data_IF_728202980833
#
_entry.id   IF_728202980833
#
_cell.length_a   1.000
_cell.length_b   1.000
_cell.length_c   1.000
_cell.angle_alpha   90.00
_cell.angle_beta   90.00
_cell.angle_gamma   90.00
#
_symmetry.space_group_name_H-M   'P 1'
#
loop_
_entity.id
_entity.type
_entity.pdbx_description
1 polymer ?
#
# COMPACT_ATOMS: atom_id res chain seq x y z
N UNK A 1 37.94 21.93 -23.23
CA UNK A 1 36.55 21.63 -24.70
C UNK A 1 36.42 20.50 -24.27
N UNK A 2 35.80 20.28 -23.01
CA UNK A 2 34.00 19.40 -23.55
C UNK A 2 34.40 18.27 -23.24
N UNK A 3 33.34 17.37 -22.40
CA UNK A 3 32.23 17.38 -21.89
C UNK A 3 31.98 16.29 -21.07
N UNK A 4 31.31 16.81 -19.53
CA UNK A 4 30.63 16.22 -18.69
C UNK A 4 29.45 15.66 -19.48
N UNK A 5 28.96 14.42 -19.68
CA UNK A 5 27.20 13.87 -19.94
C UNK A 5 26.53 14.12 -18.50
N UNK A 6 25.95 14.85 -18.11
CA UNK A 6 24.60 15.17 -17.41
C UNK A 6 23.38 13.72 -17.98
N UNK A 7 24.12 12.12 -17.45
CA UNK A 7 22.94 11.26 -17.31
C UNK A 7 21.62 12.07 -16.44
N UNK A 8 20.52 12.25 -17.18
CA UNK A 8 19.98 12.76 -16.31
C UNK A 8 18.59 11.87 -16.34
N UNK A 9 18.58 10.84 -15.55
CA UNK A 9 17.97 9.60 -15.54
C UNK A 9 16.85 10.08 -13.97
N UNK A 10 15.67 10.06 -14.83
CA UNK A 10 14.07 10.99 -14.09
C UNK A 10 13.31 9.56 -13.52
N UNK A 11 14.23 8.87 -13.72
CA UNK A 11 13.51 7.26 -12.94
C UNK A 11 14.10 7.46 -11.87
N UNK A 12 14.92 7.87 -11.35
CA UNK A 12 15.20 8.05 -9.78
C UNK A 12 14.38 8.65 -8.83
N UNK A 13 14.36 9.88 -9.39
CA UNK A 13 13.55 11.13 -9.06
C UNK A 13 12.02 10.44 -9.20
N UNK A 14 11.17 9.56 -9.95
CA UNK A 14 10.05 9.39 -9.52
C UNK A 14 10.18 8.28 -9.01
N UNK A 15 10.85 6.96 -8.42
CA UNK A 15 10.84 6.15 -7.56
C UNK A 15 10.85 6.79 -6.10
N UNK A 16 11.79 8.15 -6.02
CA UNK A 16 12.11 8.81 -4.62
C UNK A 16 10.51 9.60 -3.85
N UNK A 17 9.74 9.91 -4.96
CA UNK A 17 8.31 10.52 -5.47
C UNK A 17 7.27 9.60 -4.75
N UNK A 18 7.46 8.28 -4.75
CA UNK A 18 6.44 7.29 -4.33
C UNK A 18 6.62 7.01 -2.94
N UNK A 19 8.01 7.30 -2.46
CA UNK A 19 8.13 6.85 -0.83
C UNK A 19 8.45 8.01 0.00
N UNK A 20 8.27 9.04 -0.47
CA UNK A 20 8.33 10.03 0.36
C UNK A 20 7.16 11.38 0.36
N UNK A 21 5.98 11.56 0.58
CA UNK A 21 5.50 12.76 0.48
C UNK A 21 6.13 14.12 0.97
N UNK A 22 6.00 14.94 0.32
CA UNK A 22 6.65 16.08 0.20
C UNK A 22 8.04 16.72 -0.38
N UNK A 23 8.32 16.58 -1.48
CA UNK A 23 9.64 17.59 -2.32
C UNK A 23 8.84 18.55 -3.06
N UNK A 24 8.03 19.47 -2.55
CA UNK A 24 8.11 20.95 -3.12
C UNK A 24 9.49 22.04 -2.97
N UNK A 25 10.58 21.58 -4.05
CA UNK A 25 11.23 22.36 -4.28
C UNK A 25 12.31 22.05 -5.46
N UNK A 26 11.57 22.51 -6.67
CA UNK A 26 12.25 23.30 -7.78
C UNK A 26 11.61 24.33 -7.72
N UNK A 27 12.62 25.39 -7.95
CA UNK A 27 12.85 27.02 -8.49
C UNK A 27 12.50 28.02 -7.44
N UNK A 28 14.28 28.17 -7.33
CA UNK A 28 14.53 29.47 -7.32
C UNK A 28 15.73 29.96 -7.24
N UNK A 29 16.48 30.18 -8.46
CA UNK A 29 17.65 30.80 -8.91
C UNK A 29 18.23 32.02 -8.20
N UNK A 30 19.41 31.44 -7.45
CA UNK A 30 21.02 32.96 -7.83
C UNK A 30 20.77 34.16 -6.79
N UNK A 31 20.83 33.62 -5.46
CA UNK A 31 22.18 34.65 -5.18
C UNK A 31 22.03 34.37 -2.89
N UNK A 32 22.62 33.15 -2.71
CA UNK A 32 22.47 32.80 -1.53
C UNK A 32 23.21 31.65 -0.93
N UNK A 33 24.48 31.10 -1.40
CA UNK A 33 25.21 29.96 -1.17
C UNK A 33 25.34 29.62 0.50
N UNK A 34 25.58 30.69 1.44
CA UNK A 34 25.76 30.27 2.52
C UNK A 34 24.56 30.58 3.53
N UNK A 35 23.28 30.95 2.91
CA UNK A 35 21.79 30.66 3.53
C UNK A 35 21.17 29.08 3.15
N UNK A 36 21.58 28.83 2.02
CA UNK A 36 20.62 27.52 1.47
C UNK A 36 21.23 26.82 2.15
N UNK A 37 22.89 26.71 2.28
CA UNK A 37 23.41 25.53 3.04
C UNK A 37 22.87 25.41 4.52
N UNK A 38 22.74 26.11 5.11
CA UNK A 38 22.33 26.13 6.68
C UNK A 38 20.78 26.07 6.42
N UNK A 39 19.77 26.04 5.58
CA UNK A 39 18.60 25.93 5.72
C UNK A 39 18.25 24.62 5.21
N UNK A 40 19.21 24.00 4.07
CA UNK A 40 18.85 22.44 4.08
C UNK A 40 19.50 21.68 4.68
N UNK A 41 20.40 21.68 5.81
CA UNK A 41 21.00 20.97 7.19
C UNK A 41 20.02 21.13 8.37
N UNK A 42 19.17 22.42 8.64
CA UNK A 42 18.21 22.51 9.12
C UNK A 42 16.61 21.31 8.88
N UNK A 43 16.94 22.26 7.84
CA UNK A 43 15.68 20.94 7.08
C UNK A 43 15.76 19.84 7.63
N UNK A 44 16.86 19.23 7.06
CA UNK A 44 17.29 17.71 7.13
C UNK A 44 17.67 17.24 8.91
N UNK A 45 17.94 18.12 9.58
CA UNK A 45 18.20 17.49 11.01
C UNK A 45 16.26 17.89 11.59
N UNK A 46 15.61 18.74 11.19
CA UNK A 46 14.34 18.81 11.37
C UNK A 46 13.52 17.49 11.01
N UNK A 47 13.51 16.81 9.58
CA UNK A 47 13.14 15.73 8.98
C UNK A 47 13.60 14.53 9.96
N UNK A 48 14.84 14.49 10.01
CA UNK A 48 15.68 13.52 11.12
C UNK A 48 14.94 13.54 12.24
N UNK A 49 14.70 14.78 13.28
CA UNK A 49 13.47 14.74 14.53
C UNK A 49 12.53 13.89 14.21
N UNK A 50 11.52 14.78 13.24
CA UNK A 50 10.20 14.35 12.90
C UNK A 50 10.27 12.44 13.05
N UNK A 51 11.13 11.81 11.96
CA UNK A 51 11.07 10.43 12.11
C UNK A 51 11.39 9.86 12.87
N UNK A 52 11.93 10.62 13.69
CA UNK A 52 13.04 9.87 15.03
C UNK A 52 11.98 9.37 16.12
N UNK A 53 10.91 11.12 15.93
CA UNK A 53 9.79 11.20 17.48
C UNK A 53 8.63 10.03 16.56
N UNK A 54 8.47 10.26 15.43
CA UNK A 54 7.14 9.29 14.68
C UNK A 54 7.62 7.97 15.14
N UNK A 55 8.53 7.35 15.09
CA UNK A 55 9.57 5.72 14.84
C UNK A 55 9.33 5.41 16.34
N UNK A 56 9.51 6.31 17.26
CA UNK A 56 9.09 6.30 19.32
C UNK A 56 7.64 6.20 19.61
N UNK A 57 6.97 6.80 18.68
CA UNK A 57 5.39 6.66 18.92
C UNK A 57 4.76 5.55 18.61
N UNK A 58 5.02 4.96 17.18
CA UNK A 58 4.76 4.19 16.59
C UNK A 58 5.37 2.93 17.55
N UNK A 59 6.55 2.55 17.10
CA UNK A 59 7.30 1.63 18.36
C UNK A 59 6.29 1.70 20.07
N UNK A 60 6.05 2.79 20.54
CA UNK A 60 5.18 2.79 21.39
C UNK A 60 3.91 1.68 21.41
N UNK A 61 2.88 2.40 20.50
CA UNK A 61 1.65 2.06 19.96
C UNK A 61 2.03 0.35 19.85
N UNK A 62 3.01 0.33 18.83
CA UNK A 62 2.85 -1.77 19.38
C UNK A 62 3.30 -2.38 20.25
N UNK A 63 3.99 -1.64 20.96
CA UNK A 63 4.23 -2.79 22.35
C UNK A 63 3.56 -2.35 23.43
N UNK A 64 2.32 -1.58 23.52
CA UNK A 64 1.55 -1.56 24.16
C UNK A 64 -0.22 -2.49 23.31
N UNK A 65 -0.11 -2.70 22.43
CA UNK A 65 -1.12 -3.35 21.87
C UNK A 65 -0.57 -4.43 21.85
N UNK A 66 0.68 -5.36 22.14
CA UNK A 66 0.92 -6.29 22.99
C UNK A 66 0.23 -7.59 24.45
N UNK A 67 0.05 -6.06 24.78
CA UNK A 67 -0.13 -5.76 26.34
C UNK A 67 -1.50 -6.13 26.90
N UNK A 68 -2.18 -4.77 25.93
CA UNK A 68 -4.07 -4.84 26.02
C UNK A 68 -4.24 -4.19 24.96
N UNK A 69 -5.42 -4.44 24.81
CA UNK A 69 -6.94 -3.82 23.61
C UNK A 69 -6.39 -2.74 23.24
N UNK A 70 -6.28 -2.63 21.38
CA UNK A 70 -6.36 -0.92 20.95
C UNK A 70 -7.39 0.05 21.45
N UNK A 71 -8.62 -0.43 21.79
CA UNK A 71 -9.54 0.58 22.60
C UNK A 71 -9.07 1.10 23.84
N UNK A 72 -8.79 0.23 24.69
CA UNK A 72 -8.02 0.46 26.29
C UNK A 72 -6.59 1.33 26.51
N UNK A 73 -6.10 1.72 24.91
CA UNK A 73 -4.90 2.33 24.82
C UNK A 73 -5.03 3.80 25.20
N UNK A 74 -4.03 4.51 25.77
CA UNK A 74 -4.75 6.30 25.58
C UNK A 74 -2.90 6.28 25.25
N UNK A 75 -3.84 7.87 24.74
CA UNK A 75 -2.28 9.19 24.41
C UNK A 75 -1.60 9.25 24.84
N UNK A 76 -1.84 9.36 26.51
CA UNK A 76 -0.86 9.40 27.58
C UNK A 76 -0.12 8.00 27.85
N UNK A 77 -0.26 6.97 27.69
CA UNK A 77 0.71 5.85 27.81
C UNK A 77 1.28 5.71 26.50
N UNK A 78 1.02 5.99 25.15
CA UNK A 78 2.00 6.01 23.95
C UNK A 78 3.10 6.99 23.92
N UNK A 79 2.89 8.47 24.61
CA UNK A 79 3.53 9.37 24.86
C UNK A 79 4.24 8.93 26.18
N UNK A 80 4.40 8.60 27.45
CA UNK A 80 4.89 7.96 28.61
C UNK A 80 5.85 7.16 27.77
N UNK A 81 5.55 5.82 27.06
CA UNK A 81 6.23 4.98 26.54
C UNK A 81 7.51 5.23 25.58
N UNK A 82 6.60 5.82 24.65
CA UNK A 82 8.03 7.00 23.66
C UNK A 82 8.52 7.72 24.16
N UNK A 83 8.31 8.40 25.38
CA UNK A 83 9.26 9.53 26.43
C UNK A 83 9.14 10.98 25.12
N UNK A 84 7.85 11.15 25.02
CA UNK A 84 7.63 12.50 24.43
C UNK A 84 6.39 12.70 24.56
N UNK A 85 6.49 14.20 24.84
CA UNK A 85 5.24 15.09 25.92
C UNK A 85 4.20 14.93 24.72
N UNK A 86 2.95 15.30 25.53
CA UNK A 86 1.55 15.19 24.85
C UNK A 86 1.19 16.02 23.51
N UNK A 87 2.13 17.22 23.73
CA UNK A 87 1.89 18.22 22.50
C UNK A 87 2.47 18.38 21.71
N UNK A 88 3.71 17.13 21.74
CA UNK A 88 4.52 16.37 20.43
C UNK A 88 3.64 15.63 19.87
N UNK A 89 2.88 14.89 20.66
CA UNK A 89 2.28 13.51 19.88
C UNK A 89 1.50 14.75 18.81
N UNK A 90 0.52 15.65 19.59
CA UNK A 90 -0.61 16.11 18.82
C UNK A 90 -0.09 17.35 17.20
N UNK A 91 1.58 17.02 17.57
CA UNK A 91 1.76 17.77 16.50
C UNK A 91 2.42 16.79 15.03
N UNK A 92 2.23 15.94 15.95
CA UNK A 92 2.47 14.71 14.57
C UNK A 92 0.73 13.97 14.42
N UNK A 93 -0.07 13.84 15.25
CA UNK A 93 -1.20 12.72 14.66
C UNK A 93 -2.00 13.49 15.49
N UNK A 94 -3.60 13.28 14.75
CA UNK A 94 -5.03 14.11 15.38
C UNK A 94 -5.40 12.93 16.65
N UNK A 95 -5.06 11.44 16.62
CA UNK A 95 -5.52 10.76 17.51
C UNK A 95 -4.31 9.85 17.26
N UNK A 96 -4.99 8.67 17.90
CA UNK A 96 -4.41 7.23 17.96
C UNK A 96 -4.64 6.30 16.77
N UNK A 97 -5.70 7.21 15.97
CA UNK A 97 -6.03 5.93 14.72
C UNK A 97 -5.39 6.56 13.84
N UNK A 98 -4.73 7.68 13.70
CA UNK A 98 -3.93 8.61 13.13
C UNK A 98 -2.75 7.90 13.18
N UNK A 99 -1.96 7.88 13.90
CA UNK A 99 -1.05 7.01 14.26
C UNK A 99 -1.01 5.54 14.10
N UNK A 100 -2.05 4.67 14.09
CA UNK A 100 -2.14 3.58 13.70
C UNK A 100 -2.40 3.21 12.43
N UNK A 101 -2.57 4.28 11.36
CA UNK A 101 -3.14 3.94 10.21
C UNK A 101 -1.48 4.55 9.23
N UNK A 102 -0.87 5.40 10.05
CA UNK A 102 0.59 5.43 9.68
C UNK A 102 1.30 4.00 9.94
N UNK A 103 1.33 3.25 10.51
CA UNK A 103 1.96 2.05 10.89
C UNK A 103 1.08 1.35 9.76
N UNK A 104 -0.22 1.08 9.61
CA UNK A 104 -0.74 0.06 8.69
C UNK A 104 -0.07 0.73 7.33
N UNK A 105 -0.25 1.58 6.85
CA UNK A 105 0.59 2.42 5.51
C UNK A 105 2.14 1.84 5.31
N UNK A 106 2.95 1.82 6.41
CA UNK A 106 4.65 1.52 6.11
C UNK A 106 4.40 0.16 6.09
N UNK A 107 3.72 -0.41 6.90
CA UNK A 107 3.35 -2.15 7.10
C UNK A 107 3.43 -2.72 5.36
N UNK A 108 1.77 -1.28 5.15
CA UNK A 108 1.40 -2.13 3.17
C UNK A 108 2.77 -1.57 2.42
N UNK A 109 3.71 -0.63 2.76
CA UNK A 109 4.70 -0.29 2.03
C UNK A 109 5.96 -1.68 1.70
N UNK A 110 5.92 -2.21 3.10
CA UNK A 110 6.87 -2.84 2.97
C UNK A 110 7.46 -3.84 1.48
N UNK A 111 5.87 -4.68 1.18
CA UNK A 111 6.03 -4.89 0.06
C UNK A 111 5.93 -4.65 -1.44
N UNK A 112 5.44 -3.19 -1.13
CA UNK A 112 5.19 -2.04 -2.16
C UNK A 112 6.62 -1.96 -3.68
N UNK A 113 7.44 -1.88 -3.16
CA UNK A 113 8.30 -2.02 -4.31
C UNK A 113 8.52 -3.55 -4.82
N UNK A 114 8.74 -4.66 -4.45
CA UNK A 114 8.42 -6.20 -4.66
C UNK A 114 7.41 -6.22 -5.69
N UNK A 115 5.89 -5.81 -5.10
CA UNK A 115 4.70 -5.61 -6.39
C UNK A 115 5.00 -4.73 -7.06
N UNK A 116 5.64 -3.93 -7.36
CA UNK A 116 5.89 -2.85 -8.44
C UNK A 116 6.43 -3.65 -9.41
N UNK A 117 7.69 -4.39 -9.34
CA UNK A 117 8.53 -4.70 -9.84
C UNK A 117 7.52 -5.61 -11.10
N UNK A 118 6.77 -6.52 -10.48
CA UNK A 118 5.84 -7.55 -11.06
C UNK A 118 5.11 -6.97 -12.27
N UNK A 119 5.33 -7.72 -13.53
CA UNK A 119 5.02 -7.52 -15.27
C UNK A 119 3.33 -7.14 -14.54
N UNK A 120 2.09 -6.19 -15.32
CA UNK A 120 0.90 -6.29 -14.70
C UNK A 120 0.62 -7.77 -15.33
N UNK A 121 0.80 -8.70 -16.69
CA UNK A 121 0.43 -9.44 -17.21
C UNK A 121 0.14 -10.56 -15.66
N UNK A 122 1.25 -10.90 -15.18
CA UNK A 122 1.22 -11.35 -14.08
C UNK A 122 0.07 -11.41 -12.93
N UNK A 123 -0.20 -9.77 -12.84
CA UNK A 123 -1.20 -9.73 -11.99
C UNK A 123 -3.14 -10.68 -12.47
N UNK A 124 -2.87 -10.76 -13.96
CA UNK A 124 -3.97 -11.23 -14.58
C UNK A 124 -3.76 -12.60 -15.96
N UNK A 125 -3.42 -13.60 -14.77
CA UNK A 125 -2.61 -14.85 -15.72
C UNK A 125 -4.16 -15.96 -16.74
N UNK A 126 -3.85 -15.47 -17.87
CA UNK A 126 -4.80 -16.13 -18.45
C UNK A 126 -4.67 -17.34 -18.71
N UNK A 127 -4.18 -18.30 -18.15
CA UNK A 127 -3.98 -19.62 -18.89
C UNK A 127 -4.05 -20.24 -16.95
N UNK A 128 -4.57 -19.77 -16.18
CA UNK A 128 -4.42 -20.92 -14.45
C UNK A 128 -6.64 -21.63 -14.57
N UNK A 129 -6.83 -21.49 -15.68
CA UNK A 129 -8.30 -22.26 -15.71
C UNK A 129 -8.05 -23.81 -16.66
N UNK A 130 -6.54 -23.88 -17.19
CA UNK A 130 -6.40 -25.05 -17.83
C UNK A 130 -5.83 -26.30 -16.85
N UNK A 131 -6.62 -27.12 -16.41
CA UNK A 131 -5.83 -28.10 -15.04
C UNK A 131 -4.72 -28.88 -16.03
N UNK A 132 -3.97 -27.75 -16.95
CA UNK A 132 -2.08 -28.41 -17.25
C UNK A 132 -1.44 -28.16 -16.20
N UNK A 133 -1.08 -29.26 -15.46
CA UNK A 133 -0.02 -29.34 -14.42
C UNK A 133 1.42 -29.23 -14.80
N UNK A 134 1.22 -28.81 -15.91
CA UNK A 134 2.84 -28.69 -16.65
C UNK A 134 3.11 -27.18 -17.58
N UNK A 135 3.50 -26.33 -16.46
CA UNK A 135 4.82 -25.60 -16.32
C UNK A 135 4.69 -24.88 -15.23
N UNK A 136 5.57 -25.48 -14.86
CA UNK A 136 6.22 -25.04 -13.40
C UNK A 136 7.05 -23.83 -13.39
N UNK A 137 6.77 -22.72 -14.36
CA UNK A 137 7.63 -21.50 -13.97
C UNK A 137 6.52 -21.03 -13.12
N UNK A 138 7.63 -20.81 -11.69
CA UNK A 138 7.00 -19.96 -10.59
C UNK A 138 6.29 -18.61 -11.16
N UNK A 139 5.03 -18.48 -12.07
CA UNK A 139 4.65 -16.88 -12.23
C UNK A 139 3.95 -16.99 -11.18
N UNK A 140 4.42 -14.81 -10.39
CA UNK A 140 4.48 -14.46 -9.71
C UNK A 140 2.70 -14.54 -9.76
N UNK A 141 2.33 -14.52 -8.07
CA UNK A 141 1.24 -14.63 -7.50
C UNK A 141 0.87 -13.08 -6.72
N UNK A 142 1.17 -12.30 -7.17
CA UNK A 142 0.69 -10.71 -6.80
C UNK A 142 -0.34 -11.03 -5.21
N UNK A 143 -1.53 -11.21 -6.09
CA UNK A 143 -2.76 -11.64 -4.77
C UNK A 143 -2.21 -12.67 -4.05
N UNK A 144 -1.37 -13.45 -3.74
CA UNK A 144 -0.75 -14.55 -3.13
C UNK A 144 -0.06 -13.85 -2.22
N UNK A 145 0.79 -13.15 -2.30
CA UNK A 145 1.67 -12.10 -1.99
C UNK A 145 1.26 -11.80 -0.56
N UNK A 146 0.15 -10.72 -1.43
CA UNK A 146 -0.99 -10.02 -0.68
C UNK A 146 -1.56 -10.68 0.81
N UNK A 147 -2.38 -11.93 0.05
CA UNK A 147 -2.93 -12.49 1.31
C UNK A 147 -1.48 -13.16 2.05
N UNK A 148 -0.92 -13.34 1.80
CA UNK A 148 0.65 -13.86 2.82
C UNK A 148 0.76 -12.88 3.52
N UNK A 149 1.08 -11.94 3.74
CA UNK A 149 1.50 -10.37 4.24
C UNK A 149 0.34 -9.88 5.12
N UNK A 150 -0.88 -9.93 4.63
CA UNK A 150 -2.26 -10.27 5.54
C UNK A 150 -2.16 -11.44 6.86
N UNK A 151 -2.08 -12.38 6.64
CA UNK A 151 -1.52 -13.19 7.43
C UNK A 151 -0.82 -13.12 8.75
N UNK A 152 0.37 -12.36 7.73
CA UNK A 152 1.65 -12.43 8.57
C UNK A 152 1.24 -11.20 9.30
N UNK A 153 0.80 -9.96 9.60
CA UNK A 153 0.21 -8.98 10.02
C UNK A 153 -1.19 -9.14 10.20
N UNK A 154 -1.50 -10.14 10.65
CA UNK A 154 -3.26 -10.31 10.61
C UNK A 154 -3.88 -9.45 11.95
N UNK A 155 -3.12 -9.63 13.01
CA UNK A 155 -3.73 -9.26 14.57
C UNK A 155 -3.81 -6.90 14.24
N UNK A 156 -2.65 -6.53 13.44
CA UNK A 156 -2.92 -5.51 13.05
C UNK A 156 -4.00 -5.19 12.13
N UNK A 157 -4.43 -5.98 11.00
CA UNK A 157 -5.43 -5.80 10.27
C UNK A 157 -6.54 -5.82 10.96
N UNK A 158 -6.67 -7.00 12.07
CA UNK A 158 -7.71 -6.99 13.05
C UNK A 158 -8.11 -5.99 13.67
N UNK A 159 -7.39 -5.12 14.27
CA UNK A 159 -7.24 -4.45 14.88
C UNK A 159 -8.22 -2.89 14.36
N UNK A 160 -7.32 -2.77 13.43
CA UNK A 160 -8.14 -1.57 12.38
C UNK A 160 -9.51 -1.65 12.19
N UNK A 161 -9.85 -2.70 11.39
CA UNK A 161 -11.09 -3.53 10.81
C UNK A 161 -11.92 -3.52 11.97
N UNK A 162 -11.86 -3.79 13.38
CA UNK A 162 -12.94 -4.36 14.44
C UNK A 162 -12.78 -3.12 15.61
N UNK A 163 -11.82 -2.37 15.91
CA UNK A 163 -11.65 -1.20 16.98
C UNK A 163 -13.25 -0.80 16.79
N UNK A 164 -13.25 0.08 18.07
CA UNK A 164 -14.14 1.25 18.12
C UNK A 164 -14.36 2.13 16.83
N UNK A 165 -13.42 2.29 16.06
CA UNK A 165 -13.42 3.19 15.53
C UNK A 165 -13.50 2.71 13.69
N UNK A 166 -13.81 0.94 13.58
CA UNK A 166 -13.51 0.19 12.27
C UNK A 166 -13.83 1.05 11.19
N UNK A 167 -15.49 1.80 11.44
CA UNK A 167 -16.02 2.28 10.06
C UNK A 167 -14.91 3.41 9.32
N UNK A 168 -14.55 4.62 10.23
CA UNK A 168 -13.38 5.09 9.73
C UNK A 168 -12.20 4.53 9.08
N UNK A 169 -11.36 3.61 9.71
CA UNK A 169 -10.47 3.01 9.46
C UNK A 169 -10.51 2.18 8.18
N UNK A 170 -12.23 1.42 8.26
CA UNK A 170 -12.11 0.54 6.86
C UNK A 170 -12.45 1.88 5.43
N UNK A 171 -13.11 3.11 5.77
CA UNK A 171 -12.93 3.70 4.57
C UNK A 171 -11.67 4.36 4.34
N UNK A 172 -10.90 4.94 5.42
CA UNK A 172 -9.25 5.52 5.28
C UNK A 172 -8.36 4.09 4.24
N UNK A 173 -8.50 3.30 5.09
CA UNK A 173 -8.01 2.11 4.06
C UNK A 173 -8.32 1.52 2.52
N UNK A 174 -9.77 1.61 2.61
CA UNK A 174 -10.19 1.02 1.54
C UNK A 174 -9.65 2.90 0.40
N UNK A 175 -9.40 4.13 0.63
CA UNK A 175 -8.90 5.21 0.11
C UNK A 175 -7.69 4.84 -0.27
N UNK A 176 -6.87 4.85 0.71
CA UNK A 176 -5.53 4.28 0.45
C UNK A 176 -5.30 3.21 -0.48
N UNK A 177 -5.50 2.33 -0.11
CA UNK A 177 -5.55 1.07 -1.38
C UNK A 177 -6.17 1.59 -2.90
N UNK A 178 -7.02 2.26 -2.50
CA UNK A 178 -7.72 2.69 -4.07
C UNK A 178 -6.85 3.52 -4.85
N UNK A 179 -6.66 4.30 -3.86
CA UNK A 179 -5.02 5.28 -4.45
C UNK A 179 -3.95 4.79 -5.07
N UNK A 180 -3.63 3.74 -4.20
CA UNK A 180 -2.43 3.19 -4.58
C UNK A 180 -2.38 1.91 -5.82
N UNK A 181 -3.79 1.11 -6.09
CA UNK A 181 -3.93 0.53 -7.23
C UNK A 181 -4.14 1.61 -8.65
N UNK A 182 -4.60 2.63 -8.33
CA UNK A 182 -4.86 3.68 -9.68
C UNK A 182 -3.23 4.32 -10.08
N UNK A 183 -2.57 4.60 -9.09
CA UNK A 183 -1.27 4.90 -9.44
C UNK A 183 -0.50 3.69 -9.85
N UNK A 184 -0.49 2.34 -9.18
CA UNK A 184 0.25 0.97 -9.79
C UNK A 184 -0.16 0.90 -11.19
N UNK A 185 -1.55 0.82 -12.03
CA UNK A 185 -1.86 0.56 -12.55
C UNK A 185 -1.98 1.56 -13.79
N UNK A 186 -1.64 3.09 -13.41
CA UNK A 186 -1.20 4.10 -14.10
C UNK A 186 0.25 4.38 -15.18
N UNK A 187 1.35 3.73 -13.97
CA UNK A 187 2.60 3.48 -14.14
C UNK A 187 2.64 2.79 -14.98
N UNK A 188 1.65 1.36 -14.42
CA UNK A 188 2.25 0.13 -15.40
C UNK A 188 1.90 0.21 -16.78
N UNK A 189 0.50 0.85 -16.83
CA UNK A 189 0.16 1.46 -18.36
C UNK A 189 0.96 2.07 -19.43
N UNK A 190 1.93 2.74 -18.59
CA UNK A 190 3.04 3.86 -19.34
C UNK A 190 3.83 2.86 -19.47
N UNK A 191 4.45 1.85 -18.77
CA UNK A 191 5.74 1.46 -18.78
C UNK A 191 5.77 -0.02 -20.01
N UNK A 192 4.64 -1.01 -19.64
CA UNK A 192 4.32 -2.15 -20.00
C UNK A 192 4.22 -2.00 -21.52
N UNK A 193 4.57 -2.84 -21.96
CA UNK A 193 4.77 -2.99 -23.88
C UNK A 193 3.47 -3.89 -24.43
N UNK A 194 2.47 -4.02 -23.00
CA UNK A 194 1.40 -5.09 -23.66
C UNK A 194 0.36 -4.04 -23.49
N UNK A 195 -0.66 -3.52 -24.42
CA UNK A 195 -1.83 -2.42 -24.35
C UNK A 195 -3.15 -3.27 -23.60
N UNK A 196 -2.82 -3.05 -22.06
CA UNK A 196 -3.73 -3.36 -21.48
C UNK A 196 -4.73 -2.59 -21.84
N UNK A 197 -6.12 -2.55 -22.44
CA UNK A 197 -7.10 -2.06 -22.32
C UNK A 197 -7.90 -2.42 -21.41
N UNK A 198 -8.21 -1.11 -20.68
CA UNK A 198 -9.46 -1.05 -19.38
C UNK A 198 -11.17 -0.79 -20.28
N UNK A 199 -11.89 -1.32 -20.57
CA UNK A 199 -12.96 -1.20 -20.84
C UNK A 199 -13.97 -0.10 -19.74
N UNK A 200 -13.43 -0.03 -18.86
CA UNK A 200 -13.96 0.75 -17.46
C UNK A 200 -12.59 2.31 -17.09
N UNK A 201 -13.15 2.78 -16.23
CA UNK A 201 -11.99 3.96 -16.01
C UNK A 201 -11.51 3.11 -14.84
N UNK A 202 -10.33 3.48 -14.76
CA UNK A 202 -9.23 2.79 -13.90
C UNK A 202 -9.53 2.99 -12.42
N UNK A 203 -10.03 4.25 -11.77
CA UNK A 203 -10.56 4.47 -10.64
C UNK A 203 -11.75 3.72 -10.29
N UNK A 204 -12.77 3.36 -11.38
CA UNK A 204 -13.95 2.72 -10.67
C UNK A 204 -13.24 0.86 -10.37
N UNK A 205 -12.08 0.57 -11.60
CA UNK A 205 -12.06 -0.47 -11.16
C UNK A 205 -10.96 -0.64 -9.59
N UNK A 206 -9.92 0.05 -9.59
CA UNK A 206 -9.58 0.54 -8.39
C UNK A 206 -10.45 -0.08 -7.00
N UNK A 207 -11.51 0.97 -7.49
CA UNK A 207 -12.35 0.98 -5.90
C UNK A 207 -13.06 -0.27 -6.15
N UNK A 208 -13.61 -0.77 -7.05
CA UNK A 208 -14.26 -2.10 -7.25
C UNK A 208 -13.31 -3.14 -6.31
N UNK A 209 -11.98 -3.20 -6.77
CA UNK A 209 -10.84 -4.23 -6.50
C UNK A 209 -10.86 -4.35 -4.68
N UNK A 210 -10.39 -2.87 -4.52
CA UNK A 210 -9.99 -2.48 -3.07
C UNK A 210 -11.53 -2.74 -2.20
N UNK A 211 -12.48 -2.64 -2.82
CA UNK A 211 -13.85 -3.17 -2.03
C UNK A 211 -13.80 -4.32 -1.93
N UNK A 212 -13.51 -5.64 -3.03
CA UNK A 212 -14.12 -6.82 -2.74
C UNK A 212 -12.72 -7.59 -2.10
N UNK A 213 -11.50 -6.79 -2.48
CA UNK A 213 -10.47 -6.93 -1.57
C UNK A 213 -10.28 -7.13 -0.42
N UNK A 214 -11.13 -5.50 0.50
CA UNK A 214 -11.18 -5.09 1.91
C UNK A 214 -12.27 -6.40 2.56
N UNK A 215 -13.54 -6.17 1.56
CA UNK A 215 -14.46 -7.02 2.10
C UNK A 215 -14.09 -8.76 2.29
N UNK A 216 -13.17 -9.47 1.47
CA UNK A 216 -12.70 -10.48 1.86
C UNK A 216 -11.82 -10.70 3.06
N UNK A 217 -11.24 -9.75 2.73
CA UNK A 217 -10.04 -9.99 4.05
C UNK A 217 -11.03 -9.52 5.56
N UNK A 218 -12.30 -8.97 5.89
CA UNK A 218 -12.45 -8.36 6.88
C UNK A 218 -13.41 -10.18 7.19
N UNK A 219 -14.09 -10.35 6.17
CA UNK A 219 -14.40 -11.85 6.30
C UNK A 219 -13.56 -12.73 6.79
N UNK A 220 -12.18 -12.98 5.88
CA UNK A 220 -11.08 -14.21 6.64
C UNK A 220 -10.71 -13.80 7.95
N UNK A 221 -10.55 -12.52 8.35
CA UNK A 221 -10.39 -12.43 9.59
C UNK A 221 -11.63 -12.62 11.12
N UNK A 222 -12.80 -12.04 10.40
CA UNK A 222 -14.05 -12.68 11.69
C UNK A 222 -13.74 -14.47 11.59
N UNK A 223 -13.97 -15.18 10.36
CA UNK A 223 -14.04 -16.40 10.65
C UNK A 223 -12.61 -17.12 11.21
N UNK A 224 -11.56 -16.24 11.86
CA UNK A 224 -10.05 -16.86 12.07
C UNK A 224 -9.55 -17.63 11.49
N UNK A 225 -9.47 -16.79 10.33
CA UNK A 225 -8.69 -17.56 9.10
C UNK A 225 -8.59 -18.56 8.34
N UNK A 226 -9.60 -19.93 8.87
CA UNK A 226 -9.47 -21.15 8.58
C UNK A 226 -9.07 -21.49 7.34
N UNK A 227 -9.02 -20.38 5.95
CA UNK A 227 -8.18 -21.04 4.46
C UNK A 227 -6.97 -20.49 4.79
N UNK A 228 -6.26 -21.22 4.28
CA UNK A 228 -4.64 -20.67 3.48
C UNK A 228 -5.02 -19.52 2.75
N UNK A 229 -3.91 -18.84 2.63
CA UNK A 229 -3.34 -17.49 1.95
C UNK A 229 -4.12 -18.56 0.25
N UNK A 230 -3.08 -19.26 -0.37
CA UNK A 230 -3.48 -20.20 -1.53
C UNK A 230 -4.63 -20.72 -2.05
N UNK A 231 -5.54 -20.77 -1.24
CA UNK A 231 -6.99 -21.25 -1.16
C UNK A 231 -7.70 -19.67 -1.40
N UNK A 232 -7.50 -18.77 -0.41
CA UNK A 232 -8.15 -17.34 -0.43
C UNK A 232 -7.95 -16.77 -2.28
N UNK A 233 -6.42 -17.00 -2.22
CA UNK A 233 -6.05 -16.67 -3.60
C UNK A 233 -6.72 -17.14 -4.73
N UNK A 234 -6.81 -18.18 -4.67
CA UNK A 234 -7.95 -19.28 -5.91
C UNK A 234 -9.46 -18.96 -5.75
N UNK A 235 -10.15 -18.87 -4.82
CA UNK A 235 -11.74 -18.11 -3.88
C UNK A 235 -11.85 -16.94 -4.85
N UNK A 236 -10.95 -15.88 -4.61
CA UNK A 236 -10.96 -14.33 -4.76
C UNK A 236 -10.67 -14.00 -6.15
N UNK A 237 -10.10 -14.64 -7.23
CA UNK A 237 -9.21 -14.94 -8.41
C UNK A 237 -10.24 -15.37 -9.12
N UNK A 238 -11.36 -16.54 -8.93
CA UNK A 238 -12.21 -17.08 -9.59
C UNK A 238 -13.42 -16.39 -9.82
N UNK A 239 -13.87 -15.94 -8.48
CA UNK A 239 -14.78 -14.57 -8.41
C UNK A 239 -14.51 -13.28 -9.13
N UNK A 240 -13.69 -13.08 -8.55
CA UNK A 240 -13.38 -11.81 -9.23
C UNK A 240 -12.86 -11.70 -10.95
N UNK A 241 -12.34 -12.47 -11.13
CA UNK A 241 -11.73 -12.51 -12.53
C UNK A 241 -12.80 -13.57 -13.18
N UNK A 242 -13.43 -13.97 -13.02
CA UNK A 242 -14.28 -14.97 -13.68
C UNK A 242 -15.55 -14.58 -14.41
N UNK A 243 -15.84 -13.18 -13.26
CA UNK A 243 -16.79 -12.36 -13.46
C UNK A 243 -16.72 -11.15 -14.05
N UNK A 244 -15.66 -11.02 -13.80
CA UNK A 244 -15.01 -9.75 -14.83
C UNK A 244 -14.73 -10.20 -16.31
N UNK A 245 -14.26 -11.38 -16.77
CA UNK A 245 -14.05 -11.90 -17.96
C UNK A 245 -15.52 -11.71 -18.93
N UNK A 246 -16.93 -11.81 -18.20
CA UNK A 246 -17.87 -11.38 -18.94
C UNK A 246 -18.19 -10.14 -18.86
N UNK A 247 -17.75 -9.35 -17.99
CA UNK A 247 -17.94 -7.88 -17.77
C UNK A 247 -16.66 -7.00 -18.96
N UNK A 248 -16.22 -7.50 -18.55
CA UNK A 248 -15.10 -6.91 -19.83
C UNK A 248 -14.82 -7.43 -21.20
N UNK A 249 -16.32 -7.89 -21.25
CA UNK A 249 -16.47 -8.41 -22.57
C UNK A 249 -16.06 -9.07 -23.45
N UNK A 250 -14.75 -9.94 -22.91
CA UNK A 250 -14.41 -11.57 -23.70
C UNK A 250 -15.44 -12.72 -23.76
N UNK A 251 -16.69 -12.06 -24.59
CA UNK A 251 -17.89 -13.51 -25.54
C UNK A 251 -16.98 -14.44 -25.52
N UNK A 252 -16.94 -16.11 -25.19
CA UNK A 252 -16.79 -16.97 -25.05
C UNK A 252 -17.71 -16.92 -26.56
N UNK A 253 -17.57 -16.76 -27.32
CA UNK A 253 -18.36 -17.38 -28.43
C UNK A 253 -18.68 -18.90 -28.57
N UNK A 254 -19.28 -19.20 -27.96
CA UNK A 254 -19.47 -21.30 -28.11
C UNK A 254 -21.22 -20.67 -28.18
N UNK A 255 -21.53 -19.89 -29.25
CA UNK A 255 -22.81 -20.57 -29.73
C UNK A 255 -22.90 -21.56 -30.55
N UNK A 256 -22.60 -23.11 -30.05
CA UNK A 256 -23.11 -24.06 -30.62
C UNK A 256 -24.97 -23.72 -30.98
N UNK A 257 -24.97 -23.74 -32.31
CA UNK A 257 -26.19 -24.40 -33.10
C UNK A 257 -26.05 -24.33 -34.30
#
# INVERSE_FOLDING_TARGET
>A
MERLKFINDNRLCTLLYIVHYNCELCLVNGKGKGLIMLQSDRKNKIDRRIQRTRLALRTALLELLKQKNYDDISIEEITERANVGRATFYLHYKDKEDLLLEEFSEMANERALTLSEIPFSAWFPMDDFSESKAQKSVSPRPLLMVFQHIKEHSDLYYILLKSSKSSRNVERIRKISTEAIVKFVETKLATDPIPILFKVPVDFFAAYFSGALLSTVDWWLEEGMHYTPEELTVMFRSLFFRGAKETIGFSTNIEAE
#
